data_IF_230040011223
#
_entry.id   IF_230040011223
#
_cell.length_a   1.000
_cell.length_b   1.000
_cell.length_c   1.000
_cell.angle_alpha   90.00
_cell.angle_beta   90.00
_cell.angle_gamma   90.00
#
_symmetry.space_group_name_H-M   'P 1'
#
loop_
_entity.id
_entity.type
_entity.pdbx_description
1 polymer ?
#
# COMPACT_ATOMS: atom_id res chain seq x y z
N UNK A 1 52.12 0.00 -20.93
CA UNK A 1 51.54 -0.96 -19.88
C UNK A 1 50.41 -2.30 -20.41
N UNK A 2 50.62 -3.48 -20.45
CA UNK A 2 49.86 -4.69 -20.96
C UNK A 2 48.68 -4.66 -19.89
N UNK A 3 47.80 -4.73 -20.61
CA UNK A 3 46.12 -5.16 -19.79
C UNK A 3 46.68 -6.05 -18.49
N UNK A 4 46.88 -6.69 -19.06
CA UNK A 4 47.42 -7.67 -17.59
C UNK A 4 47.98 -7.35 -16.50
N UNK A 5 49.03 -6.74 -17.14
CA UNK A 5 49.97 -5.54 -15.92
C UNK A 5 48.87 -4.71 -14.89
N UNK A 6 48.76 -4.07 -15.62
CA UNK A 6 47.25 -3.48 -15.30
C UNK A 6 46.48 -3.96 -14.05
N UNK A 7 45.89 -4.95 -14.19
CA UNK A 7 45.13 -6.32 -13.76
C UNK A 7 45.78 -6.03 -12.57
N UNK A 8 47.06 -6.98 -12.58
CA UNK A 8 48.09 -7.37 -11.35
C UNK A 8 48.61 -6.42 -10.62
N UNK A 9 48.55 -5.02 -11.01
CA UNK A 9 48.71 -4.21 -10.16
C UNK A 9 47.86 -3.65 -9.81
N UNK A 10 46.18 -3.74 -10.24
CA UNK A 10 45.10 -2.96 -9.75
C UNK A 10 44.90 -4.12 -8.55
N UNK A 11 45.15 -5.58 -8.64
CA UNK A 11 44.74 -6.74 -7.36
C UNK A 11 45.72 -6.63 -6.39
N UNK A 12 47.23 -5.84 -6.84
CA UNK A 12 48.01 -5.57 -5.91
C UNK A 12 48.24 -4.44 -4.77
N UNK A 13 47.51 -3.26 -5.37
CA UNK A 13 47.28 -2.49 -4.54
C UNK A 13 45.74 -1.60 -4.33
N UNK A 14 44.73 -2.45 -4.42
CA UNK A 14 43.00 -2.53 -3.78
C UNK A 14 43.57 -2.71 -2.44
N UNK A 15 42.97 -1.61 -1.91
CA UNK A 15 42.49 -1.75 -0.11
C UNK A 15 41.84 -3.14 -0.43
N UNK A 16 42.05 -4.13 0.53
CA UNK A 16 41.04 -5.29 0.94
C UNK A 16 39.43 -5.23 1.51
N UNK A 17 39.06 -3.70 1.74
CA UNK A 17 37.80 -3.23 2.00
C UNK A 17 37.36 -3.55 0.61
N UNK A 18 37.98 -2.52 -0.31
CA UNK A 18 37.43 -2.10 -1.40
C UNK A 18 37.44 -2.87 -2.74
N UNK A 19 38.20 -4.25 -1.99
CA UNK A 19 38.10 -5.29 -3.18
C UNK A 19 37.12 -6.31 -2.59
N UNK A 20 36.61 -6.03 -0.98
CA UNK A 20 35.10 -7.08 -0.83
C UNK A 20 34.24 -6.02 -1.19
N UNK A 21 34.27 -4.79 -0.79
CA UNK A 21 32.73 -3.95 -1.59
C UNK A 21 32.45 -4.54 -2.91
N UNK A 22 33.55 -4.25 -3.85
CA UNK A 22 33.77 -4.44 -5.38
C UNK A 22 33.01 -5.96 -5.72
N UNK A 23 33.26 -7.05 -4.85
CA UNK A 23 33.13 -8.33 -4.76
C UNK A 23 31.75 -8.63 -4.58
N UNK A 24 31.35 -7.86 -3.11
CA UNK A 24 29.62 -7.84 -2.83
C UNK A 24 28.78 -6.95 -3.69
N UNK A 25 29.05 -6.07 -4.28
CA UNK A 25 28.54 -5.16 -5.20
C UNK A 25 28.13 -6.01 -6.71
N UNK A 26 29.14 -6.63 -6.86
CA UNK A 26 29.24 -7.78 -8.17
C UNK A 26 28.33 -8.91 -8.14
N UNK A 27 28.36 -9.63 -6.48
CA UNK A 27 27.30 -10.32 -6.57
C UNK A 27 26.34 -9.80 -6.30
N UNK A 28 26.13 -8.75 -5.52
CA UNK A 28 24.75 -8.34 -5.39
C UNK A 28 24.03 -8.31 -6.85
N UNK A 29 24.39 -7.59 -7.93
CA UNK A 29 24.30 -7.22 -8.99
C UNK A 29 23.66 -8.97 -9.75
N UNK A 30 24.15 -9.66 -9.66
CA UNK A 30 23.64 -11.21 -10.13
C UNK A 30 22.33 -11.77 -9.52
N UNK A 31 22.25 -10.84 -8.24
CA UNK A 31 20.88 -11.33 -7.80
C UNK A 31 19.58 -10.15 -7.47
N UNK A 32 20.07 -9.20 -8.58
CA UNK A 32 19.39 -8.06 -8.74
C UNK A 32 18.06 -8.33 -9.64
N UNK A 33 18.41 -9.48 -10.86
CA UNK A 33 16.73 -9.60 -11.38
C UNK A 33 15.94 -10.94 -10.72
N UNK A 34 16.61 -11.52 -9.74
CA UNK A 34 15.85 -12.23 -8.77
C UNK A 34 14.67 -11.56 -7.73
N UNK A 35 15.85 -10.55 -7.58
CA UNK A 35 15.00 -9.44 -6.30
C UNK A 35 14.23 -8.71 -6.93
N UNK A 36 14.22 -8.29 -8.03
CA UNK A 36 13.18 -7.52 -9.11
C UNK A 36 11.78 -8.39 -9.50
N UNK A 37 12.32 -9.36 -9.92
CA UNK A 37 11.61 -10.55 -10.04
C UNK A 37 10.30 -10.94 -9.26
N UNK A 38 11.14 -11.17 -8.02
CA UNK A 38 10.56 -11.51 -6.42
C UNK A 38 9.42 -10.11 -6.16
N UNK A 39 9.72 -9.05 -6.36
CA UNK A 39 8.69 -7.77 -5.41
C UNK A 39 7.96 -7.67 -6.46
N UNK A 40 8.13 -7.96 -7.79
CA UNK A 40 7.14 -7.97 -9.08
C UNK A 40 5.95 -9.03 -8.87
N UNK A 41 6.69 -9.89 -8.39
CA UNK A 41 5.42 -10.93 -8.14
C UNK A 41 4.93 -10.54 -6.76
N UNK A 42 5.31 -10.21 -6.34
CA UNK A 42 4.76 -10.04 -4.59
C UNK A 42 3.49 -8.78 -4.47
N UNK A 43 3.50 -8.07 -6.18
CA UNK A 43 2.36 -7.22 -6.11
C UNK A 43 1.68 -7.70 -7.34
N UNK A 44 1.30 -8.93 -7.61
CA UNK A 44 0.43 -9.93 -8.23
C UNK A 44 -0.57 -10.32 -7.16
N UNK A 45 -1.81 -10.68 -7.84
CA UNK A 45 -2.87 -11.38 -6.98
C UNK A 45 -2.67 -12.98 -7.32
N UNK A 46 -2.79 -14.05 -6.56
CA UNK A 46 -2.35 -15.59 -7.48
C UNK A 46 -3.34 -16.16 -7.20
N UNK A 47 -3.67 -16.96 -8.08
CA UNK A 47 -5.15 -17.74 -7.88
C UNK A 47 -4.16 -19.53 -7.22
N UNK A 48 -5.22 -19.69 -6.37
CA UNK A 48 -4.63 -20.77 -5.83
C UNK A 48 -5.61 -22.29 -5.84
N UNK A 49 -4.95 -23.44 -6.28
CA UNK A 49 -6.13 -24.56 -6.41
C UNK A 49 -6.05 -25.54 -5.55
N UNK A 50 -7.45 -25.97 -5.04
CA UNK A 50 -7.44 -26.94 -4.18
C UNK A 50 -6.91 -28.21 -4.79
N UNK A 51 -6.52 -29.38 -3.30
CA UNK A 51 -5.52 -30.85 -3.98
C UNK A 51 -6.99 -31.38 -4.97
N UNK A 52 -7.75 -31.57 -4.36
CA UNK A 52 -9.21 -31.92 -5.33
C UNK A 52 -9.70 -31.56 -6.72
N UNK A 53 -9.25 -30.19 -7.21
CA UNK A 53 -9.60 -29.90 -8.22
C UNK A 53 -9.65 -30.64 -9.72
N UNK A 54 -10.98 -31.54 -9.41
CA UNK A 54 -11.14 -32.01 -10.99
C UNK A 54 -12.80 -31.44 -12.04
N UNK A 55 -12.64 -31.00 -12.79
CA UNK A 55 -13.18 -30.31 -13.74
C UNK A 55 -13.53 -31.66 -14.87
N UNK A 56 -14.44 -31.72 -15.14
CA UNK A 56 -14.99 -33.07 -16.00
C UNK A 56 -14.70 -32.42 -17.81
N UNK A 57 -14.61 -31.58 -17.70
CA UNK A 57 -15.25 -30.52 -18.96
C UNK A 57 -13.99 -29.76 -19.45
N UNK A 58 -12.64 -29.79 -18.79
CA UNK A 58 -11.24 -28.79 -18.68
C UNK A 58 -10.51 -29.87 -19.66
N UNK A 59 -10.22 -29.24 -20.93
CA UNK A 59 -9.42 -30.23 -21.54
C UNK A 59 -7.76 -30.12 -21.06
N UNK A 60 -7.55 -31.17 -21.10
CA UNK A 60 -6.32 -31.71 -20.54
C UNK A 60 -5.24 -31.53 -21.55
N UNK A 61 -4.81 -30.37 -21.93
CA UNK A 61 -4.02 -29.89 -22.94
C UNK A 61 -2.74 -28.56 -22.42
N UNK A 62 -1.43 -28.43 -21.96
CA UNK A 62 -0.62 -27.74 -21.56
C UNK A 62 -1.05 -26.10 -22.48
N UNK A 63 -1.36 -25.31 -22.18
CA UNK A 63 -1.66 -23.88 -22.32
C UNK A 63 -0.44 -23.30 -23.63
N UNK A 64 0.86 -23.76 -22.92
CA UNK A 64 1.40 -22.96 -23.53
C UNK A 64 2.20 -23.55 -24.81
N UNK A 65 2.52 -24.98 -24.61
CA UNK A 65 2.59 -25.89 -25.88
C UNK A 65 1.77 -26.77 -26.69
N UNK A 66 0.80 -26.59 -26.03
CA UNK A 66 -0.37 -27.45 -26.95
C UNK A 66 -1.28 -29.17 -26.86
N UNK A 67 0.62 -29.41 -26.05
CA UNK A 67 0.72 -30.63 -25.98
C UNK A 67 -0.49 -31.28 -24.92
N UNK A 68 -1.09 -32.42 -24.91
CA UNK A 68 -1.51 -33.10 -23.94
C UNK A 68 -1.19 -33.67 -22.82
N UNK A 69 -1.33 -33.49 -21.55
CA UNK A 69 -1.22 -34.10 -20.51
C UNK A 69 -1.11 -35.92 -20.21
N UNK A 70 -0.43 -36.48 -20.09
CA UNK A 70 -0.30 -37.92 -20.23
C UNK A 70 0.61 -38.38 -19.14
N UNK A 71 0.33 -39.97 -18.68
CA UNK A 71 1.13 -40.22 -17.69
C UNK A 71 2.84 -39.63 -17.42
N UNK A 72 3.66 -39.35 -18.50
CA UNK A 72 4.77 -39.00 -17.79
C UNK A 72 5.10 -37.37 -17.99
N UNK A 73 3.70 -36.90 -18.28
CA UNK A 73 3.54 -35.32 -18.49
C UNK A 73 2.78 -34.67 -17.59
N UNK A 74 2.83 -34.35 -16.39
CA UNK A 74 2.12 -33.82 -14.94
C UNK A 74 1.56 -32.81 -15.35
N UNK A 75 -0.08 -32.65 -15.42
CA UNK A 75 -0.36 -31.09 -15.39
C UNK A 75 -0.19 -30.28 -13.87
N UNK A 76 0.06 -29.30 -14.27
CA UNK A 76 -0.36 -28.28 -12.71
C UNK A 76 -0.87 -26.90 -13.24
N UNK A 77 -1.52 -25.98 -12.55
CA UNK A 77 -1.82 -24.88 -12.79
C UNK A 77 -1.00 -23.69 -11.93
N UNK A 78 -0.75 -22.83 -13.13
CA UNK A 78 -0.36 -21.52 -12.89
C UNK A 78 -0.60 -20.65 -11.91
N UNK A 79 -0.24 -20.13 -10.58
CA UNK A 79 -0.77 -19.68 -9.98
C UNK A 79 -0.99 -18.33 -9.97
N UNK A 80 -0.50 -17.35 -11.18
CA UNK A 80 -0.74 -16.18 -11.59
C UNK A 80 -1.73 -16.46 -12.70
N UNK A 81 -2.04 -17.06 -13.55
CA UNK A 81 -3.01 -17.06 -14.45
C UNK A 81 -3.96 -18.46 -14.74
N UNK A 82 -4.36 -18.91 -13.81
CA UNK A 82 -5.07 -20.18 -13.60
C UNK A 82 -5.16 -21.41 -14.87
N UNK A 83 -4.01 -20.67 -15.94
CA UNK A 83 -3.91 -22.13 -16.65
C UNK A 83 -2.91 -23.10 -16.45
N UNK A 84 -3.74 -24.37 -16.90
CA UNK A 84 -2.74 -25.85 -16.82
C UNK A 84 -1.73 -25.71 -18.03
N UNK A 85 -0.63 -26.23 -16.97
CA UNK A 85 0.90 -26.45 -17.90
C UNK A 85 1.90 -27.17 -16.90
N UNK A 86 2.60 -27.73 -17.91
CA UNK A 86 3.42 -28.86 -17.75
C UNK A 86 4.50 -28.54 -17.08
N UNK A 87 5.57 -29.06 -16.62
CA UNK A 87 7.09 -28.90 -16.08
C UNK A 87 7.74 -28.05 -16.97
N UNK A 88 8.07 -28.77 -18.12
CA UNK A 88 8.95 -27.76 -19.04
C UNK A 88 8.53 -26.65 -19.46
N UNK A 89 7.18 -25.83 -19.17
CA UNK A 89 6.68 -24.36 -19.02
C UNK A 89 5.95 -23.66 -17.93
N UNK A 90 6.39 -24.25 -16.56
CA UNK A 90 6.75 -23.86 -15.48
C UNK A 90 7.44 -23.92 -14.02
N UNK A 91 7.87 -22.66 -13.50
CA UNK A 91 8.59 -23.00 -12.94
C UNK A 91 8.30 -22.64 -11.39
N UNK A 92 8.73 -22.69 -10.05
CA UNK A 92 8.22 -22.19 -8.87
C UNK A 92 9.22 -20.96 -9.21
N UNK A 93 8.62 -19.70 -8.45
CA UNK A 93 9.23 -18.24 -8.51
C UNK A 93 9.19 -18.07 -7.15
N UNK A 94 10.00 -17.48 -6.16
CA UNK A 94 10.28 -16.59 -5.57
C UNK A 94 9.19 -15.51 -5.04
N UNK A 95 8.22 -15.59 -4.06
CA UNK A 95 7.32 -14.41 -4.30
C UNK A 95 7.38 -13.60 -2.96
N UNK A 96 7.73 -11.88 -2.92
CA UNK A 96 8.06 -11.58 -1.75
C UNK A 96 6.09 -10.61 -1.53
N UNK A 97 5.11 -11.08 -0.64
CA UNK A 97 3.77 -10.96 -0.60
C UNK A 97 3.79 -10.24 0.69
N UNK A 98 4.48 -10.54 1.45
CA UNK A 98 4.66 -8.92 2.58
C UNK A 98 6.15 -9.04 2.83
N UNK A 99 6.17 -7.77 3.32
CA UNK A 99 7.53 -7.42 3.73
C UNK A 99 8.81 -8.65 4.74
N UNK A 100 9.41 -8.74 3.79
CA UNK A 100 10.54 -9.97 4.81
C UNK A 100 9.65 -11.86 4.42
N UNK A 101 8.49 -11.92 4.06
CA UNK A 101 7.74 -12.91 4.12
C UNK A 101 7.92 -13.50 2.22
N UNK A 102 8.84 -14.70 2.16
CA UNK A 102 8.85 -15.45 0.92
C UNK A 102 8.18 -16.37 0.99
N UNK A 103 7.33 -16.76 -0.18
CA UNK A 103 6.95 -18.27 -0.62
C UNK A 103 7.25 -18.47 -2.08
N UNK A 104 7.17 -19.84 -2.48
CA UNK A 104 7.14 -20.03 -3.96
C UNK A 104 5.70 -20.24 -4.68
N UNK A 105 5.94 -19.29 -5.74
CA UNK A 105 5.01 -19.91 -6.80
C UNK A 105 4.82 -20.01 -7.71
N UNK A 106 3.79 -21.52 -8.30
CA UNK A 106 4.56 -21.86 -10.17
C UNK A 106 4.01 -20.95 -10.95
N UNK A 107 4.54 -20.48 -11.84
CA UNK A 107 4.34 -19.26 -12.68
C UNK A 107 4.75 -20.27 -14.30
N UNK A 108 3.59 -20.10 -15.18
CA UNK A 108 4.21 -20.13 -16.41
C UNK A 108 5.10 -19.11 -17.18
N UNK A 109 5.77 -19.38 -17.90
CA UNK A 109 7.15 -19.18 -18.63
C UNK A 109 6.15 -17.82 -19.58
N UNK A 110 5.19 -17.90 -19.63
CA UNK A 110 4.52 -16.76 -20.53
C UNK A 110 4.29 -15.51 -19.03
N UNK A 111 3.74 -15.44 -17.93
CA UNK A 111 3.43 -15.00 -16.72
C UNK A 111 4.81 -14.52 -16.76
N UNK A 112 6.12 -14.88 -16.34
CA UNK A 112 7.59 -14.58 -16.17
C UNK A 112 7.43 -13.95 -16.92
N UNK A 113 7.56 -14.10 -18.36
CA UNK A 113 7.83 -12.36 -19.63
C UNK A 113 7.28 -11.61 -19.40
N UNK A 114 5.55 -11.33 -19.19
CA UNK A 114 5.04 -10.31 -18.68
C UNK A 114 5.40 -9.62 -17.05
N UNK A 115 5.64 -10.14 -16.37
CA UNK A 115 6.14 -9.68 -14.65
C UNK A 115 7.70 -9.38 -15.13
N UNK A 116 8.31 -9.97 -16.02
CA UNK A 116 9.65 -9.30 -16.20
C UNK A 116 9.50 -7.98 -17.17
N UNK A 117 9.08 -8.11 -17.46
CA UNK A 117 8.64 -6.68 -18.89
C UNK A 117 7.54 -5.54 -18.24
N UNK A 118 7.41 -6.17 -17.04
CA UNK A 118 6.00 -5.06 -16.17
C UNK A 118 4.72 -4.88 -17.35
N UNK A 119 4.48 -5.73 -18.29
CA UNK A 119 3.27 -5.53 -18.97
C UNK A 119 2.35 -6.28 -18.44
N UNK A 120 1.71 -5.34 -17.42
CA UNK A 120 0.17 -5.84 -16.89
C UNK A 120 -1.44 -5.45 -17.32
N UNK A 121 -0.90 -4.63 -18.43
CA UNK A 121 -2.24 -4.17 -18.82
C UNK A 121 -2.52 -4.78 -20.39
N UNK A 122 -2.43 -5.90 -20.74
CA UNK A 122 -2.59 -6.97 -21.37
C UNK A 122 -3.88 -7.30 -21.83
N UNK A 123 -4.90 -6.81 -23.05
CA UNK A 123 -5.98 -6.74 -22.95
C UNK A 123 -5.96 -8.48 -23.02
N UNK A 124 -5.43 -9.24 -23.81
CA UNK A 124 -5.66 -11.22 -23.26
C UNK A 124 -5.43 -11.61 -22.17
N UNK A 125 -4.82 -10.31 -21.04
CA UNK A 125 -4.88 -10.57 -19.54
C UNK A 125 -6.22 -11.09 -18.64
N UNK A 126 -7.57 -10.91 -19.42
CA UNK A 126 -8.52 -11.29 -18.49
C UNK A 126 -8.83 -12.64 -19.57
N UNK A 127 -9.18 -12.77 -20.59
CA UNK A 127 -9.29 -14.40 -21.06
C UNK A 127 -7.75 -14.79 -20.39
N UNK A 128 -6.65 -14.74 -20.50
CA UNK A 128 -5.35 -15.58 -19.44
C UNK A 128 -5.33 -15.75 -18.39
N UNK A 129 -6.36 -15.43 -17.37
CA UNK A 129 -6.63 -15.32 -15.67
C UNK A 129 -7.40 -16.76 -15.85
N UNK A 130 -8.10 -17.11 -16.87
CA UNK A 130 -8.46 -18.55 -17.26
C UNK A 130 -10.15 -18.69 -16.05
N UNK A 131 -10.55 -19.74 -15.88
CA UNK A 131 -12.22 -19.81 -14.88
C UNK A 131 -11.85 -18.96 -13.90
N UNK A 132 -12.62 -18.16 -13.08
CA UNK A 132 -12.75 -17.37 -12.54
C UNK A 132 -13.53 -18.65 -10.92
N UNK A 133 -12.82 -18.82 -10.34
CA UNK A 133 -13.08 -20.27 -9.27
C UNK A 133 -13.06 -19.51 -7.75
N UNK A 134 -14.47 -18.94 -7.76
CA UNK A 134 -14.69 -19.52 -6.38
C UNK A 134 -15.88 -20.15 -5.39
N UNK A 135 -15.00 -21.32 -4.83
CA UNK A 135 -15.57 -21.69 -4.03
C UNK A 135 -14.38 -22.83 -3.29
N UNK A 136 -13.76 -23.07 -1.79
CA UNK A 136 -13.25 -23.67 -1.36
C UNK A 136 -12.54 -23.32 0.08
N UNK A 137 -13.26 -23.87 1.07
CA UNK A 137 -12.83 -23.22 2.70
C UNK A 137 -11.45 -22.75 3.06
N UNK A 138 -10.85 -21.99 4.09
CA UNK A 138 -9.69 -21.78 4.36
C UNK A 138 -8.92 -22.71 4.17
N UNK A 139 -9.28 -24.51 4.60
CA UNK A 139 -8.22 -25.08 5.50
C UNK A 139 -7.63 -25.95 3.95
N UNK A 140 -8.56 -25.49 2.76
CA UNK A 140 -7.93 -26.22 1.93
C UNK A 140 -6.52 -26.19 1.06
N UNK A 141 -6.21 -24.82 1.49
CA UNK A 141 -5.41 -23.89 0.88
C UNK A 141 -3.97 -24.31 1.05
N UNK A 142 -3.42 -25.26 2.12
CA UNK A 142 -2.17 -25.05 2.80
C UNK A 142 -1.66 -26.54 2.14
N UNK A 143 -0.70 -26.49 2.11
CA UNK A 143 0.15 -27.12 1.51
C UNK A 143 0.52 -28.59 3.01
N UNK A 144 -0.60 -30.05 2.70
CA UNK A 144 -0.37 -31.07 3.99
C UNK A 144 1.76 -31.12 4.15
N UNK A 145 1.93 -31.72 5.51
CA UNK A 145 3.07 -32.19 4.96
C UNK A 145 3.37 -33.46 4.67
N UNK A 146 4.38 -33.47 4.05
CA UNK A 146 4.43 -34.34 3.09
C UNK A 146 4.59 -35.92 3.53
N UNK A 147 3.38 -36.93 4.43
CA UNK A 147 3.23 -37.95 4.64
C UNK A 147 4.33 -39.00 3.27
N UNK A 148 5.17 -39.15 3.55
CA UNK A 148 5.31 -40.96 3.74
C UNK A 148 6.39 -41.40 4.61
N UNK A 149 6.73 -42.43 5.03
CA UNK A 149 7.30 -43.13 6.55
C UNK A 149 8.51 -43.51 5.80
N UNK A 150 9.74 -43.34 6.06
CA UNK A 150 10.92 -44.26 6.77
C UNK A 150 11.60 -43.74 7.64
N UNK A 151 11.86 -44.64 8.73
CA UNK A 151 12.24 -44.24 10.06
C UNK A 151 14.24 -44.51 9.57
N UNK A 152 14.80 -43.77 9.92
CA UNK A 152 16.02 -44.14 11.17
C UNK A 152 16.59 -42.80 11.91
N UNK A 153 16.82 -42.23 13.66
CA UNK A 153 17.49 -41.63 14.02
C UNK A 153 18.91 -40.15 13.76
N UNK A 154 18.49 -39.60 14.13
CA UNK A 154 19.22 -39.01 15.78
C UNK A 154 18.16 -37.60 16.40
N UNK A 155 18.93 -37.61 17.22
CA UNK A 155 18.42 -35.98 17.83
C UNK A 155 19.76 -35.29 17.86
N UNK A 156 19.33 -34.18 17.32
CA UNK A 156 20.25 -32.83 17.86
C UNK A 156 19.08 -31.85 18.35
N UNK A 157 18.67 -30.85 19.53
CA UNK A 157 17.84 -29.72 19.51
C UNK A 157 19.08 -28.63 19.23
N UNK A 158 18.60 -27.54 18.14
CA UNK A 158 19.00 -26.40 18.08
C UNK A 158 18.40 -25.30 18.09
N UNK A 159 18.79 -24.00 19.29
CA UNK A 159 18.13 -22.88 19.67
C UNK A 159 18.10 -22.03 18.61
N UNK A 160 17.00 -21.83 17.77
CA UNK A 160 16.69 -20.75 16.74
C UNK A 160 16.11 -19.90 17.11
N UNK A 161 17.34 -18.81 18.06
CA UNK A 161 16.66 -17.59 18.56
C UNK A 161 16.27 -16.79 17.35
N UNK A 162 15.44 -16.33 17.50
CA UNK A 162 14.38 -15.38 16.69
C UNK A 162 14.88 -14.28 17.05
N UNK A 163 15.83 -13.50 16.16
CA UNK A 163 16.53 -11.99 16.36
C UNK A 163 15.67 -11.32 15.60
N UNK A 164 14.93 -10.67 15.80
CA UNK A 164 14.08 -9.26 14.94
C UNK A 164 14.90 -8.37 14.65
N UNK A 165 14.96 -7.73 13.87
CA UNK A 165 15.85 -6.93 13.37
C UNK A 165 14.34 -5.73 13.14
N UNK A 166 14.86 -4.82 13.75
CA UNK A 166 14.07 -3.50 13.97
C UNK A 166 14.07 -2.73 12.45
N UNK A 167 12.93 -2.27 12.09
CA UNK A 167 12.59 -1.48 10.71
C UNK A 167 13.20 -0.16 10.58
N UNK A 168 13.80 0.19 11.82
CA UNK A 168 14.73 1.44 12.63
C UNK A 168 15.74 1.75 11.34
N UNK A 169 16.80 0.11 11.29
CA UNK A 169 18.18 -0.12 11.07
C UNK A 169 18.07 -0.11 9.37
N UNK A 170 16.76 -0.15 8.52
CA UNK A 170 16.89 -0.70 7.17
C UNK A 170 16.98 1.45 6.19
N UNK A 171 16.61 1.82 7.14
CA UNK A 171 15.94 3.62 6.89
C UNK A 171 17.64 4.69 6.73
N UNK A 172 18.39 3.80 7.29
CA UNK A 172 19.51 4.60 7.48
C UNK A 172 20.82 3.65 6.52
N UNK A 173 20.92 2.37 6.27
CA UNK A 173 21.53 1.71 5.72
C UNK A 173 22.74 2.51 4.66
N UNK A 174 22.39 3.29 3.73
CA UNK A 174 23.11 4.30 2.85
C UNK A 174 23.79 5.17 3.73
N UNK A 175 23.02 5.88 4.64
CA UNK A 175 23.89 6.93 5.55
C UNK A 175 25.26 6.23 6.35
N UNK A 176 25.01 4.59 6.70
CA UNK A 176 25.88 3.64 7.57
C UNK A 176 27.16 3.70 6.30
N UNK A 177 27.04 3.04 5.31
CA UNK A 177 27.51 2.72 4.42
C UNK A 177 28.48 3.78 3.72
N UNK A 178 28.39 5.20 3.77
CA UNK A 178 28.66 6.30 3.21
C UNK A 178 29.91 7.03 4.96
N UNK A 179 29.69 5.92 5.85
CA UNK A 179 30.11 6.67 7.33
C UNK A 179 31.48 6.65 7.10
N UNK A 180 32.71 7.47 7.84
CA UNK A 180 33.61 7.76 7.81
C UNK A 180 34.73 6.70 9.49
N UNK A 181 33.62 6.50 9.77
CA UNK A 181 33.66 5.07 10.81
C UNK A 181 34.01 4.14 10.42
N UNK A 182 34.75 2.84 10.20
CA UNK A 182 35.46 1.49 10.09
C UNK A 182 34.13 0.46 10.43
N UNK A 183 33.75 0.77 11.97
CA UNK A 183 33.15 -0.12 12.24
C UNK A 183 31.57 -0.26 11.55
N UNK A 184 30.98 1.03 11.88
CA UNK A 184 29.82 1.39 10.93
C UNK A 184 29.45 0.88 9.51
N UNK A 185 30.81 0.91 8.68
CA UNK A 185 30.52 0.84 7.37
C UNK A 185 30.57 -0.55 7.68
N UNK A 186 31.37 -1.58 8.38
CA UNK A 186 31.83 -2.88 8.33
C UNK A 186 30.50 -3.38 8.74
N UNK A 187 29.62 -2.84 9.75
CA UNK A 187 28.09 -3.55 10.24
C UNK A 187 27.37 -3.16 8.84
N UNK A 188 27.26 -1.81 8.27
CA UNK A 188 26.21 -1.70 6.98
C UNK A 188 26.62 -2.68 5.71
N UNK A 189 27.91 -3.33 5.76
CA UNK A 189 28.13 -4.55 4.88
C UNK A 189 27.70 -5.85 5.27
N UNK A 190 27.97 -5.81 6.44
CA UNK A 190 27.36 -7.33 6.74
C UNK A 190 25.87 -7.70 6.76
N UNK A 191 25.48 -6.29 7.29
CA UNK A 191 23.53 -6.00 7.13
C UNK A 191 23.66 -6.41 5.39
N UNK A 192 23.94 -5.60 4.41
CA UNK A 192 24.05 -5.58 2.88
C UNK A 192 23.96 -7.45 2.90
N UNK A 193 25.16 -7.90 3.06
CA UNK A 193 25.33 -9.19 2.78
C UNK A 193 24.57 -9.88 3.28
N UNK A 194 23.46 -10.14 4.48
CA UNK A 194 22.84 -10.43 4.99
C UNK A 194 21.11 -10.63 4.41
N UNK A 195 21.44 -9.38 3.54
CA UNK A 195 19.79 -9.26 2.70
C UNK A 195 20.38 -9.26 1.77
N UNK A 196 21.14 -10.08 0.90
CA UNK A 196 21.71 -10.41 -0.67
C UNK A 196 21.91 -12.17 -0.57
N UNK A 197 22.57 -12.08 0.80
CA UNK A 197 22.80 -14.00 0.94
C UNK A 197 22.49 -14.93 1.74
N UNK A 198 21.21 -15.42 1.46
CA UNK A 198 20.52 -16.79 2.01
C UNK A 198 20.79 -17.56 1.04
N UNK A 199 21.49 -18.58 0.85
CA UNK A 199 21.20 -20.12 0.40
C UNK A 199 21.99 -20.93 1.35
N UNK A 200 20.89 -21.69 1.91
CA UNK A 200 21.30 -22.73 3.20
C UNK A 200 22.76 -23.90 2.69
N UNK A 201 23.84 -23.93 2.94
CA UNK A 201 24.83 -24.66 3.05
C UNK A 201 26.32 -24.76 3.92
N UNK A 202 27.10 -25.29 4.56
CA UNK A 202 27.61 -25.51 5.34
C UNK A 202 29.43 -25.47 5.15
N UNK A 203 30.31 -25.03 5.27
CA UNK A 203 31.85 -26.00 5.40
C UNK A 203 32.79 -25.16 6.51
N UNK A 204 33.57 -25.66 6.86
CA UNK A 204 34.57 -25.17 8.13
C UNK A 204 35.75 -24.80 7.59
N UNK A 205 36.37 -24.34 8.83
CA UNK A 205 37.88 -24.38 9.04
C UNK A 205 38.69 -23.19 8.59
N UNK A 206 39.75 -22.54 9.23
CA UNK A 206 40.37 -22.34 10.65
C UNK A 206 41.78 -21.49 10.45
N UNK A 207 41.40 -21.33 12.05
CA UNK A 207 42.93 -20.79 12.34
C UNK A 207 43.29 -19.49 12.12
N UNK A 208 44.24 -18.70 13.51
CA UNK A 208 45.59 -18.33 13.65
C UNK A 208 45.53 -17.16 14.49
N UNK A 209 45.97 -17.39 15.73
CA UNK A 209 46.16 -15.88 16.75
C UNK A 209 47.64 -15.08 15.87
N UNK A 210 47.72 -13.96 16.52
CA UNK A 210 47.85 -12.85 18.03
C UNK A 210 48.12 -11.63 17.63
N UNK A 211 48.29 -10.78 18.80
CA UNK A 211 48.83 -10.75 19.99
C UNK A 211 47.87 -9.08 20.57
N UNK A 212 47.84 -9.09 21.71
CA UNK A 212 47.69 -8.05 23.02
C UNK A 212 48.25 -6.71 22.29
N UNK A 213 47.79 -5.71 22.78
CA UNK A 213 48.20 -4.46 22.52
C UNK A 213 47.52 -3.95 23.77
N UNK A 214 48.19 -2.76 24.41
CA UNK A 214 47.82 -1.88 26.14
C UNK A 214 48.61 -0.49 26.17
N UNK A 215 47.45 0.57 26.01
CA UNK A 215 48.10 1.76 27.01
C UNK A 215 46.30 2.63 26.87
N UNK A 216 46.30 3.37 28.09
CA UNK A 216 46.55 3.88 29.25
C UNK A 216 46.24 5.65 29.04
N UNK A 217 45.54 6.44 29.05
CA UNK A 217 45.63 7.53 29.79
C UNK A 217 46.11 8.63 29.25
N UNK A 218 45.55 10.09 28.83
CA UNK A 218 45.27 11.54 29.49
C UNK A 218 46.61 12.38 28.96
N UNK A 219 46.68 13.62 29.22
CA UNK A 219 45.82 14.39 29.64
C UNK A 219 45.37 15.35 28.93
N UNK A 220 44.78 16.74 30.12
CA UNK A 220 43.76 17.68 29.59
C UNK A 220 43.93 19.26 29.24
N UNK A 221 43.05 20.25 28.44
CA UNK A 221 43.05 21.73 28.90
C UNK A 221 44.12 22.63 28.72
N UNK A 222 43.73 23.03 27.73
CA UNK A 222 43.74 24.58 27.50
C UNK A 222 43.08 25.59 27.61
N UNK A 223 43.04 26.73 27.75
CA UNK A 223 42.05 27.73 28.22
C UNK A 223 41.74 28.77 27.50
N UNK A 224 40.72 29.76 28.00
CA UNK A 224 40.19 31.41 27.51
C UNK A 224 41.09 32.03 26.61
N UNK A 225 39.94 32.33 25.82
CA UNK A 225 39.66 34.24 25.67
C UNK A 225 38.36 34.26 25.07
N UNK A 226 37.60 35.14 25.98
CA UNK A 226 36.40 35.95 25.47
C UNK A 226 36.75 37.26 23.83
N UNK A 227 35.93 37.32 23.36
CA UNK A 227 35.85 38.70 22.73
C UNK A 227 34.22 38.91 22.48
N UNK A 228 33.48 39.78 22.83
CA UNK A 228 32.15 40.16 23.02
C UNK A 228 31.71 41.53 22.10
N UNK A 229 31.30 40.91 21.01
CA UNK A 229 31.12 42.28 19.79
C UNK A 229 29.32 42.04 19.58
N UNK A 230 28.72 43.26 19.79
CA UNK A 230 27.42 42.90 20.15
C UNK A 230 26.86 43.41 18.12
N UNK A 231 26.39 43.07 17.88
CA UNK A 231 25.58 43.34 16.44
C UNK A 231 24.31 43.84 16.20
N UNK A 232 23.67 44.58 15.47
CA UNK A 232 22.92 45.27 15.69
C UNK A 232 21.68 44.38 14.97
N UNK A 233 20.39 44.22 14.95
CA UNK A 233 19.45 43.49 14.58
C UNK A 233 18.62 44.82 13.74
N UNK A 234 18.96 44.90 12.54
CA UNK A 234 18.10 45.46 11.26
C UNK A 234 16.91 44.93 11.52
N UNK A 235 15.51 45.58 11.37
CA UNK A 235 14.56 44.48 11.64
C UNK A 235 13.65 45.17 10.26
N UNK A 236 14.23 44.04 9.42
CA UNK A 236 13.88 44.78 7.86
C UNK A 236 11.91 44.30 7.68
N UNK A 237 11.13 45.97 7.73
CA UNK A 237 9.48 45.37 7.81
C UNK A 237 9.17 44.70 6.49
N UNK A 238 9.32 43.61 6.06
CA UNK A 238 7.96 42.76 5.21
C UNK A 238 7.12 43.36 5.47
N UNK A 239 6.01 44.38 4.46
CA UNK A 239 4.57 44.07 4.47
C UNK A 239 3.96 42.97 3.44
N UNK A 240 3.26 42.11 4.86
CA UNK A 240 2.72 41.21 4.54
C UNK A 240 1.33 41.31 4.50
N UNK A 241 1.46 40.82 3.58
CA UNK A 241 -0.05 41.03 2.33
C UNK A 241 -1.48 40.88 3.11
N UNK A 242 -2.51 41.51 3.27
CA UNK A 242 -3.71 41.16 3.83
C UNK A 242 -4.34 39.70 3.35
N UNK A 243 -4.26 38.33 3.71
CA UNK A 243 -4.87 37.32 3.13
C UNK A 243 -6.27 37.73 2.97
N UNK A 244 -6.82 37.10 1.61
CA UNK A 244 -8.47 36.87 1.75
C UNK A 244 -8.82 36.40 2.46
N UNK A 245 -10.27 35.88 2.31
CA UNK A 245 -10.81 35.76 3.59
C UNK A 245 -11.19 33.75 3.94
N UNK A 246 -11.05 33.87 2.36
CA UNK A 246 -10.82 31.91 2.43
C UNK A 246 -9.04 31.99 2.06
N UNK A 247 -8.34 32.87 2.14
CA UNK A 247 -6.87 31.93 3.13
C UNK A 247 -6.78 32.26 4.13
N UNK A 248 -7.56 32.97 4.93
CA UNK A 248 -8.03 32.80 6.64
C UNK A 248 -8.77 31.61 7.32
N UNK A 249 -9.36 31.21 6.28
CA UNK A 249 -10.69 29.96 6.50
C UNK A 249 -9.48 28.62 6.25
N UNK A 250 -8.92 28.57 5.21
CA UNK A 250 -7.72 27.99 4.78
C UNK A 250 -6.85 27.30 6.27
N UNK A 251 -6.32 28.97 6.33
CA UNK A 251 -5.31 28.44 7.44
C UNK A 251 -6.05 28.37 8.77
N UNK A 252 -7.55 28.94 8.64
CA UNK A 252 -7.92 28.30 10.75
C UNK A 252 -8.17 26.52 10.04
N UNK A 253 -8.77 26.23 9.09
CA UNK A 253 -8.90 24.88 9.00
C UNK A 253 -7.49 23.90 9.25
N UNK A 254 -6.37 24.29 8.63
CA UNK A 254 -5.13 23.72 8.70
C UNK A 254 -4.65 23.65 10.31
N UNK A 255 -4.66 24.61 10.88
CA UNK A 255 -4.04 25.05 12.41
C UNK A 255 -5.35 24.10 12.92
N UNK A 256 -6.56 24.24 12.90
CA UNK A 256 -7.42 23.07 13.70
C UNK A 256 -7.24 21.68 13.81
N UNK A 257 -6.98 21.27 12.16
CA UNK A 257 -6.41 19.84 12.26
C UNK A 257 -4.79 19.80 12.71
N UNK A 258 -4.53 20.75 12.48
CA UNK A 258 -2.62 20.76 13.16
C UNK A 258 -2.77 20.28 14.81
N UNK A 259 -3.80 21.71 15.31
CA UNK A 259 -3.68 21.66 16.53
C UNK A 259 -4.31 20.40 17.38
N UNK A 260 -5.17 19.09 16.66
CA UNK A 260 -5.73 18.30 16.74
C UNK A 260 -5.33 17.24 16.75
N UNK A 261 -4.18 17.24 15.87
CA UNK A 261 -3.72 16.05 15.72
C UNK A 261 -2.28 15.75 16.19
N UNK A 262 -1.53 17.17 16.93
CA UNK A 262 -0.82 17.70 17.54
C UNK A 262 -1.31 16.95 19.41
N UNK A 263 -2.37 16.99 20.02
CA UNK A 263 -3.48 15.95 20.94
C UNK A 263 -3.11 14.52 20.54
N UNK A 264 -3.86 14.21 19.36
CA UNK A 264 -4.44 12.98 19.07
C UNK A 264 -3.23 12.40 18.74
N UNK A 265 -1.95 12.66 18.39
CA UNK A 265 -1.04 12.28 18.04
C UNK A 265 -0.21 10.98 18.57
N UNK A 266 -0.88 10.42 19.67
CA UNK A 266 -0.79 9.05 20.64
C UNK A 266 -1.99 8.08 20.28
N UNK A 267 -2.57 8.71 20.11
CA UNK A 267 -4.14 7.71 19.56
C UNK A 267 -4.36 7.07 17.93
N UNK A 268 -3.17 7.50 17.03
CA UNK A 268 -2.92 7.04 15.86
C UNK A 268 -2.15 6.51 15.48
N UNK A 269 -1.73 4.97 16.47
CA UNK A 269 -0.96 4.26 15.86
C UNK A 269 -1.36 3.20 14.16
N UNK A 270 -0.63 2.37 14.32
CA UNK A 270 -0.16 1.88 12.76
C UNK A 270 -1.45 0.80 12.88
N UNK A 271 -1.76 -0.20 14.02
CA UNK A 271 -2.33 -1.11 14.72
C UNK A 271 -3.92 -0.24 14.86
N UNK A 272 -4.04 0.94 14.96
CA UNK A 272 -5.55 1.75 15.42
C UNK A 272 -6.08 2.29 13.70
N UNK A 273 -5.11 2.22 12.65
CA UNK A 273 -5.54 2.58 11.32
C UNK A 273 -6.07 1.55 10.59
N UNK A 274 -7.83 1.46 10.71
CA UNK A 274 -8.65 0.23 9.29
C UNK A 274 -9.27 1.31 8.78
N UNK A 275 -9.13 0.33 7.45
CA UNK A 275 -9.75 0.55 6.15
C UNK A 275 -10.34 -0.62 5.73
N UNK A 276 -11.51 -0.43 4.73
CA UNK A 276 -12.13 -1.61 4.55
C UNK A 276 -12.11 -2.31 3.19
N UNK A 277 -10.72 -2.88 2.89
CA UNK A 277 -10.02 -3.59 1.70
C UNK A 277 -9.84 -5.06 1.92
N UNK A 278 -9.97 -5.53 3.31
CA UNK A 278 -9.44 -6.71 4.18
C UNK A 278 -10.26 -8.01 3.53
N UNK A 279 -11.36 -7.98 3.84
CA UNK A 279 -13.03 -9.04 3.87
C UNK A 279 -13.81 -8.52 2.67
N UNK A 280 -14.87 -9.44 2.48
CA UNK A 280 -15.71 -8.58 1.99
C UNK A 280 -16.64 -9.89 2.51
N UNK A 281 -18.10 -9.62 3.16
CA UNK A 281 -19.25 -9.93 3.51
C UNK A 281 -20.28 -9.91 2.61
N UNK A 282 -20.53 -9.17 1.39
CA UNK A 282 -21.47 -9.09 0.70
C UNK A 282 -21.28 -10.19 -0.43
N UNK A 283 -22.42 -10.52 -0.96
CA UNK A 283 -21.93 -11.16 -2.14
C UNK A 283 -22.35 -10.01 -3.67
N UNK A 284 -21.61 -10.58 -4.66
CA UNK A 284 -22.34 -9.45 -5.68
C UNK A 284 -23.51 -9.98 -6.21
N UNK A 285 -23.99 -9.00 -6.80
CA UNK A 285 -25.42 -8.62 -7.49
C UNK A 285 -25.34 -8.27 -8.85
N UNK A 286 -25.40 -8.46 -9.96
CA UNK A 286 -25.40 -8.07 -11.30
C UNK A 286 -27.01 -7.75 -11.63
N UNK A 287 -26.91 -5.92 -12.23
CA UNK A 287 -28.53 -6.28 -12.74
C UNK A 287 -28.52 -4.83 -14.41
N UNK A 288 -28.32 -5.18 -15.00
CA UNK A 288 -28.15 -4.31 -16.19
C UNK A 288 -29.34 -3.18 -16.00
N UNK A 289 -30.48 -3.46 -15.43
CA UNK A 289 -31.33 -2.29 -15.47
C UNK A 289 -30.94 -1.24 -14.60
N UNK A 290 -30.32 -1.11 -13.78
CA UNK A 290 -30.05 -0.53 -12.32
C UNK A 290 -28.21 0.18 -13.05
N UNK A 291 -27.62 -0.13 -13.43
CA UNK A 291 -26.14 0.27 -13.96
C UNK A 291 -25.89 0.43 -15.36
N UNK A 292 -25.30 1.30 -15.37
CA UNK A 292 -24.83 1.81 -17.09
C UNK A 292 -23.88 0.61 -17.85
N UNK A 293 -23.24 -0.15 -17.08
CA UNK A 293 -22.60 -1.63 -17.35
C UNK A 293 -23.27 -2.76 -16.97
N UNK A 294 -23.30 -4.14 -17.85
CA UNK A 294 -23.99 -5.42 -17.35
C UNK A 294 -23.01 -6.29 -16.45
N UNK A 295 -22.00 -5.97 -16.82
CA UNK A 295 -20.48 -6.58 -15.62
C UNK A 295 -20.46 -5.92 -14.66
N UNK A 296 -20.93 -4.40 -14.11
CA UNK A 296 -20.33 -3.69 -12.90
C UNK A 296 -21.93 -4.33 -11.68
N UNK A 297 -21.08 -4.82 -10.73
CA UNK A 297 -21.62 -5.52 -10.00
C UNK A 297 -22.34 -3.69 -9.33
N UNK A 298 -23.65 -4.40 -8.76
CA UNK A 298 -24.51 -3.95 -7.56
C UNK A 298 -23.54 -3.22 -6.20
N UNK A 299 -23.15 -1.71 -5.93
CA UNK A 299 -22.74 -1.56 -4.62
C UNK A 299 -23.77 -2.24 -3.20
N UNK A 300 -23.21 -2.67 -2.42
CA UNK A 300 -23.93 -3.15 -1.02
C UNK A 300 -24.53 -2.58 -0.22
N UNK A 301 -25.93 -2.52 0.21
CA UNK A 301 -26.52 -1.76 0.65
C UNK A 301 -26.71 -2.07 2.07
N UNK A 302 -26.58 -0.37 2.96
CA UNK A 302 -26.82 -1.21 4.63
C UNK A 302 -28.38 -2.18 4.61
N UNK A 303 -28.43 -2.26 5.81
CA UNK A 303 -29.66 -2.58 6.18
C UNK A 303 -30.95 -1.92 6.02
N UNK A 304 -31.99 -2.26 5.73
CA UNK A 304 -33.08 -0.99 4.81
C UNK A 304 -33.61 -0.09 6.42
N UNK A 305 -33.36 -0.35 7.56
CA UNK A 305 -33.90 0.49 8.73
C UNK A 305 -32.76 1.57 8.52
N UNK A 306 -31.32 1.09 8.80
CA UNK A 306 -30.27 2.11 8.34
C UNK A 306 -30.32 3.27 7.20
N UNK A 307 -30.57 2.49 6.47
CA UNK A 307 -30.74 3.20 4.68
C UNK A 307 -31.35 4.01 5.25
N UNK A 308 -32.62 4.02 5.69
CA UNK A 308 -34.12 4.77 5.54
C UNK A 308 -33.60 6.38 7.05
N UNK A 309 -33.25 5.44 7.92
CA UNK A 309 -32.82 6.78 8.77
C UNK A 309 -31.68 7.41 8.32
N UNK A 310 -30.64 6.75 7.33
CA UNK A 310 -29.73 7.86 7.08
C UNK A 310 -30.10 8.68 5.51
N UNK A 311 -30.90 8.22 4.91
CA UNK A 311 -31.46 8.72 3.70
C UNK A 311 -32.28 9.54 4.53
N UNK A 312 -32.98 9.86 5.87
CA UNK A 312 -33.73 10.81 6.09
C UNK A 312 -33.11 12.09 6.85
N UNK A 313 -31.75 11.19 7.52
CA UNK A 313 -30.92 12.81 8.06
C UNK A 313 -30.06 13.28 6.51
N UNK A 314 -30.18 12.64 5.32
CA UNK A 314 -29.29 13.49 4.18
C UNK A 314 -30.57 14.79 3.71
N UNK A 315 -31.66 14.55 3.87
CA UNK A 315 -33.03 15.05 3.99
C UNK A 315 -33.17 16.22 4.45
N UNK A 316 -33.03 16.03 5.87
CA UNK A 316 -32.95 16.62 7.03
C UNK A 316 -31.99 17.99 7.13
N UNK A 317 -30.71 17.25 6.84
CA UNK A 317 -29.63 18.35 6.78
C UNK A 317 -29.72 19.53 5.89
N UNK A 318 -30.38 19.41 5.01
CA UNK A 318 -30.55 20.48 3.80
C UNK A 318 -29.58 20.59 2.81
N UNK A 319 -28.16 19.90 3.06
CA UNK A 319 -27.40 19.96 2.03
C UNK A 319 -27.54 19.77 0.71
N UNK A 320 -28.26 19.07 0.33
CA UNK A 320 -28.89 18.67 -1.07
C UNK A 320 -29.65 20.08 -1.64
N UNK A 321 -30.00 21.26 -0.68
CA UNK A 321 -30.90 22.00 -1.51
C UNK A 321 -29.85 22.66 -2.29
N UNK A 322 -30.72 23.93 -3.08
CA UNK A 322 -29.39 24.80 -4.41
C UNK A 322 -29.10 26.18 -3.18
N UNK A 323 -30.06 26.27 -2.33
CA UNK A 323 -29.52 27.44 -1.13
C UNK A 323 -28.19 26.94 -0.46
N UNK A 324 -28.16 26.13 0.01
CA UNK A 324 -26.79 25.55 1.24
C UNK A 324 -25.63 26.06 0.55
N UNK A 325 -25.15 26.91 1.80
CA UNK A 325 -23.89 27.47 1.28
C UNK A 325 -22.54 26.31 2.07
N UNK A 326 -21.81 26.05 0.75
CA UNK A 326 -21.10 24.68 0.68
C UNK A 326 -19.89 24.96 0.41
N UNK A 327 -19.43 26.55 1.13
CA UNK A 327 -18.10 27.01 0.89
C UNK A 327 -16.92 26.74 2.04
N UNK A 328 -17.71 26.04 3.15
CA UNK A 328 -16.81 25.47 3.92
C UNK A 328 -16.46 23.96 3.57
N UNK A 329 -17.39 23.44 3.03
CA UNK A 329 -16.99 22.11 2.37
C UNK A 329 -16.17 21.67 0.88
N UNK A 330 -15.87 22.82 -0.21
CA UNK A 330 -15.04 23.49 -0.95
C UNK A 330 -13.65 23.36 -0.39
N UNK A 331 -13.93 24.04 0.72
CA UNK A 331 -12.47 24.28 1.11
C UNK A 331 -12.39 23.01 2.64
N UNK A 332 -12.76 22.26 2.92
CA UNK A 332 -12.59 20.46 3.41
C UNK A 332 -11.61 19.89 2.30
N UNK A 333 -13.09 19.80 1.16
CA UNK A 333 -12.46 19.21 -0.03
C UNK A 333 -11.28 19.70 -0.56
N UNK A 334 -10.69 20.63 -0.86
CA UNK A 334 -9.48 21.29 -1.15
C UNK A 334 -8.45 20.92 -0.30
N UNK A 335 -8.12 21.20 0.70
CA UNK A 335 -7.32 20.62 2.08
C UNK A 335 -7.28 19.31 2.20
N UNK A 336 -8.27 18.32 1.67
CA UNK A 336 -8.70 16.94 1.59
C UNK A 336 -7.34 16.42 0.19
N UNK A 337 -7.97 16.90 -0.85
CA UNK A 337 -7.36 16.87 -2.19
C UNK A 337 -5.81 17.30 -1.58
N UNK A 338 -5.45 18.37 -1.59
CA UNK A 338 -3.81 18.69 -1.04
C UNK A 338 -3.04 18.00 0.20
N UNK A 339 -4.04 17.28 0.99
CA UNK A 339 -3.20 16.21 2.00
C UNK A 339 -2.62 15.18 1.69
N UNK A 340 -3.45 14.08 0.06
CA UNK A 340 -3.55 13.18 -0.59
C UNK A 340 -2.59 13.30 -1.22
N UNK A 341 -2.27 14.35 -1.79
CA UNK A 341 -1.11 14.90 -2.87
C UNK A 341 -2.24 14.60 -4.55
N UNK A 342 -3.66 14.40 -4.20
CA UNK A 342 -4.49 14.40 -5.52
C UNK A 342 -4.91 15.56 -5.86
N UNK A 343 -5.33 15.48 -7.32
CA UNK A 343 -5.69 16.51 -7.94
C UNK A 343 -7.28 17.08 -7.69
N UNK A 344 -8.44 16.07 -7.33
CA UNK A 344 -9.43 16.23 -6.33
C UNK A 344 -9.79 15.82 -5.54
N UNK A 345 -10.69 16.86 -4.65
CA UNK A 345 -11.46 16.20 -3.84
C UNK A 345 -12.52 17.13 -3.44
N UNK A 346 -13.66 15.87 -2.44
CA UNK A 346 -14.86 16.27 -2.29
C UNK A 346 -15.47 15.77 -0.99
N UNK A 347 -16.59 16.72 -0.81
CA UNK A 347 -17.23 15.62 -0.13
C UNK A 347 -19.27 15.56 -0.51
N UNK A 348 -19.32 14.39 -0.06
CA UNK A 348 -20.14 13.28 -0.78
C UNK A 348 -21.38 13.01 0.10
N UNK A 349 -22.81 13.11 -0.31
CA UNK A 349 -23.56 11.95 0.04
C UNK A 349 -24.80 11.32 -0.76
N UNK A 350 -24.85 10.10 -0.40
CA UNK A 350 -25.99 9.39 -1.31
C UNK A 350 -27.69 9.55 -0.62
N UNK A 351 -28.38 9.98 -1.45
CA UNK A 351 -29.61 9.68 -0.83
C UNK A 351 -30.32 8.24 -1.59
N UNK A 352 -31.84 7.72 -1.60
CA UNK A 352 -32.14 6.91 -2.66
C UNK A 352 -31.84 6.28 -3.86
N UNK A 353 -31.32 7.43 -4.44
CA UNK A 353 -31.70 7.40 -6.12
C UNK A 353 -30.22 7.60 -6.15
N UNK A 354 -29.45 9.11 -5.54
CA UNK A 354 -28.35 9.73 -6.73
C UNK A 354 -27.71 9.79 -5.93
N UNK A 355 -26.06 9.90 -6.07
CA UNK A 355 -24.72 10.52 -5.06
C UNK A 355 -24.88 11.99 -5.11
N UNK A 356 -24.35 12.71 -4.68
CA UNK A 356 -24.46 14.13 -4.52
C UNK A 356 -22.96 14.57 -3.93
N UNK A 357 -22.12 15.45 -4.84
CA UNK A 357 -21.37 16.32 -4.33
C UNK A 357 -21.65 17.49 -3.55
N UNK A 358 -21.98 17.54 -2.51
CA UNK A 358 -22.56 18.20 -1.55
C UNK A 358 -21.09 19.47 -1.18
N UNK A 359 -20.15 19.51 -1.51
CA UNK A 359 -18.99 20.25 -1.37
C UNK A 359 -18.03 19.54 -2.61
N UNK A 360 -16.99 20.62 -3.82
CA UNK A 360 -15.67 20.09 -4.12
C UNK A 360 -14.72 20.59 -4.60
N UNK A 361 -13.41 20.59 -4.87
CA UNK A 361 -12.49 21.05 -5.30
C UNK A 361 -12.25 20.13 -6.79
N UNK A 362 -11.84 20.64 -7.68
CA UNK A 362 -11.87 20.69 -8.76
C UNK A 362 -12.53 19.26 -9.40
N UNK A 363 -13.99 18.60 -8.76
CA UNK A 363 -14.62 17.78 -9.56
C UNK A 363 -15.37 18.68 -10.57
N UNK A 364 -15.42 17.16 -11.70
CA UNK A 364 -16.13 17.80 -13.00
C UNK A 364 -17.72 18.11 -13.03
N UNK A 365 -17.96 18.73 -13.60
CA UNK A 365 -19.86 19.20 -13.58
C UNK A 365 -20.77 17.49 -13.77
N UNK A 366 -20.26 17.09 -14.30
CA UNK A 366 -20.53 15.90 -15.02
C UNK A 366 -20.32 14.62 -13.74
N UNK A 367 -19.63 14.99 -12.70
CA UNK A 367 -20.07 13.87 -11.77
C UNK A 367 -20.21 14.92 -10.32
N UNK A 368 -21.00 15.81 -10.48
CA UNK A 368 -21.56 16.26 -8.94
C UNK A 368 -22.82 15.66 -9.00
N UNK A 369 -23.29 14.67 -9.78
CA UNK A 369 -24.39 13.78 -9.51
C UNK A 369 -24.27 12.83 -10.27
N UNK A 370 -24.30 11.70 -9.74
CA UNK A 370 -24.10 10.24 -10.50
C UNK A 370 -24.99 9.27 -9.70
N UNK A 371 -25.56 7.98 -10.61
CA UNK A 371 -26.70 7.42 -9.93
C UNK A 371 -25.85 6.71 -8.54
N UNK A 372 -26.73 6.25 -7.52
CA UNK A 372 -26.24 5.57 -6.68
C UNK A 372 -25.73 4.41 -6.35
N UNK A 373 -25.73 3.52 -7.75
CA UNK A 373 -24.74 2.86 -8.12
C UNK A 373 -23.58 2.48 -8.79
N UNK A 374 -23.53 3.97 -9.19
CA UNK A 374 -22.37 4.08 -9.88
C UNK A 374 -20.65 4.40 -9.27
N UNK A 375 -21.15 5.09 -8.33
CA UNK A 375 -20.29 5.58 -7.38
C UNK A 375 -19.31 5.06 -6.03
N UNK A 376 -17.96 4.92 -6.21
CA UNK A 376 -17.40 4.53 -5.26
C UNK A 376 -17.66 4.99 -3.49
N UNK A 377 -18.68 5.80 -3.51
CA UNK A 377 -18.66 6.42 -2.37
C UNK A 377 -19.84 5.41 -1.25
N UNK A 378 -21.00 4.91 -2.05
CA UNK A 378 -21.77 3.55 -1.69
C UNK A 378 -21.01 2.85 -0.74
N UNK A 379 -19.77 2.44 -1.37
CA UNK A 379 -18.97 1.40 -0.55
C UNK A 379 -18.33 1.93 0.56
N UNK A 380 -17.80 2.97 0.95
CA UNK A 380 -17.49 3.67 1.72
C UNK A 380 -18.56 3.48 3.46
N UNK A 381 -19.82 4.21 2.13
CA UNK A 381 -21.63 4.40 3.06
C UNK A 381 -21.62 2.77 3.75
N UNK A 382 -21.60 1.66 3.02
CA UNK A 382 -21.91 0.04 3.24
C UNK A 382 -21.13 -0.08 4.14
N UNK A 383 -19.68 0.21 3.86
CA UNK A 383 -18.30 -0.15 4.91
C UNK A 383 -18.13 -0.06 6.56
N UNK A 384 -19.31 0.93 6.59
CA UNK A 384 -18.85 2.35 7.93
C UNK A 384 -17.43 2.39 8.44
N UNK A 385 -16.40 2.28 7.61
CA UNK A 385 -15.06 2.23 7.75
C UNK A 385 -14.72 3.28 6.42
N UNK A 386 -13.25 3.79 6.42
CA UNK A 386 -12.33 4.17 5.80
C UNK A 386 -11.82 3.65 4.90
N UNK A 387 -12.14 3.74 3.43
CA UNK A 387 -12.19 3.32 2.31
C UNK A 387 -11.19 3.34 1.54
N UNK A 388 -10.08 2.78 0.44
CA UNK A 388 -8.83 3.49 0.22
C UNK A 388 -8.86 2.32 -0.94
N UNK A 389 -9.16 2.91 -2.04
CA UNK A 389 -8.32 2.15 -3.09
C UNK A 389 -7.57 2.34 -4.06
N UNK A 390 -6.10 1.53 -4.21
CA UNK A 390 -5.13 1.94 -4.06
C UNK A 390 -4.66 1.71 -6.31
N UNK A 391 -5.82 1.27 -6.84
CA UNK A 391 -5.92 1.08 -8.31
C UNK A 391 -7.44 0.21 -8.35
N UNK A 392 -8.38 1.25 -8.91
CA UNK A 392 -10.12 1.40 -8.89
C UNK A 392 -9.78 -0.48 -10.44
N UNK A 393 -8.90 0.05 -11.46
CA UNK A 393 -8.65 -0.43 -12.36
C UNK A 393 -8.41 -2.22 -12.30
N UNK A 394 -8.08 -2.05 -11.03
CA UNK A 394 -7.98 -3.57 -10.54
C UNK A 394 -8.67 -4.28 -9.53
N UNK A 395 -9.79 -3.52 -9.11
CA UNK A 395 -10.83 -3.96 -8.60
C UNK A 395 -12.34 -4.42 -9.31
N UNK A 396 -13.14 -5.41 -9.09
CA UNK A 396 -14.22 -5.54 -9.81
C UNK A 396 -15.50 -4.66 -9.50
N UNK A 397 -15.47 -4.47 -7.91
CA UNK A 397 -16.29 -3.47 -7.52
C UNK A 397 -15.85 -2.28 -8.49
N UNK A 398 -14.93 -1.78 -8.97
CA UNK A 398 -14.90 -0.41 -9.75
C UNK A 398 -14.12 -0.22 -11.23
N UNK A 399 -13.26 -1.59 -11.98
CA UNK A 399 -13.24 -1.71 -12.59
C UNK A 399 -13.67 -1.33 -14.32
N UNK A 400 -15.03 -1.33 -13.99
CA UNK A 400 -16.43 -1.12 -14.71
C UNK A 400 -17.27 0.05 -14.67
N UNK A 401 -16.69 0.91 -13.19
CA UNK A 401 -17.59 2.28 -13.41
C UNK A 401 -17.26 3.07 -14.31
N UNK A 402 -18.13 4.33 -15.19
CA UNK A 402 -17.71 5.06 -15.97
C UNK A 402 -16.64 6.25 -14.97
N UNK A 403 -16.72 6.72 -13.89
CA UNK A 403 -15.26 7.36 -13.51
C UNK A 403 -14.18 6.46 -13.50
N UNK A 404 -13.81 5.50 -13.43
CA UNK A 404 -12.90 4.45 -13.79
C UNK A 404 -12.04 4.40 -15.10
N UNK A 405 -13.47 4.31 -15.76
CA UNK A 405 -12.97 3.75 -17.39
C UNK A 405 -13.39 5.14 -18.36
N UNK A 406 -14.15 6.00 -17.73
CA UNK A 406 -14.30 7.29 -18.69
C UNK A 406 -13.47 8.86 -18.15
N UNK A 407 -13.52 8.60 -16.94
CA UNK A 407 -12.64 9.88 -16.00
C UNK A 407 -11.46 9.05 -15.63
N UNK A 408 -11.28 8.02 -16.18
CA UNK A 408 -9.64 7.95 -15.30
C UNK A 408 -8.87 7.64 -14.12
N UNK A 409 -9.96 7.30 -13.52
CA UNK A 409 -9.94 7.46 -12.12
C UNK A 409 -9.14 6.07 -11.70
N UNK A 410 -7.42 6.35 -10.72
CA UNK A 410 -6.54 4.99 -10.62
C UNK A 410 -6.48 5.49 -8.83
N UNK A 411 -6.50 6.14 -8.53
CA UNK A 411 -7.08 6.47 -7.12
C UNK A 411 -8.00 6.97 -6.15
N UNK A 412 -8.47 6.08 -5.22
CA UNK A 412 -9.73 6.82 -4.18
C UNK A 412 -9.27 6.83 -3.17
N UNK A 413 -9.45 7.34 -2.06
CA UNK A 413 -9.61 7.32 -0.41
C UNK A 413 -11.07 8.31 -0.09
N UNK A 414 -11.71 7.23 0.48
CA UNK A 414 -13.24 7.99 1.09
C UNK A 414 -13.41 7.72 2.79
N UNK A 415 -13.54 8.90 3.44
CA UNK A 415 -13.21 8.98 5.09
C UNK A 415 -15.06 9.45 5.31
N UNK A 416 -15.20 8.15 5.60
CA UNK A 416 -17.08 8.41 6.32
C UNK A 416 -17.38 9.46 7.23
N UNK A 417 -18.55 9.78 6.46
CA UNK A 417 -19.02 11.43 7.58
C UNK A 417 -20.41 10.54 8.11
N UNK A 418 -20.11 10.97 9.76
CA UNK A 418 -21.13 10.26 10.30
C UNK A 418 -22.72 10.80 10.90
N UNK A 419 -23.69 10.56 11.08
CA UNK A 419 -24.77 11.78 11.76
C UNK A 419 -24.18 11.68 13.49
N UNK A 420 -25.24 12.06 14.05
CA UNK A 420 -25.04 12.25 15.65
C UNK A 420 -25.30 10.57 16.03
N UNK A 421 -25.88 10.09 15.49
CA UNK A 421 -26.37 8.79 15.86
C UNK A 421 -25.37 7.85 15.93
N UNK A 422 -23.91 7.77 14.86
CA UNK A 422 -23.35 6.87 14.33
C UNK A 422 -23.69 6.40 12.69
N UNK A 423 -24.56 6.74 12.24
CA UNK A 423 -24.86 6.41 10.91
C UNK A 423 -23.78 7.16 9.57
N UNK A 424 -23.15 6.27 8.96
CA UNK A 424 -22.44 6.74 7.61
C UNK A 424 -23.58 7.22 6.65
N UNK A 425 -23.30 9.27 6.31
CA UNK A 425 -24.14 9.51 6.10
C UNK A 425 -24.05 9.74 4.22
N UNK A 426 -22.54 9.64 4.51
CA UNK A 426 -21.82 10.15 2.87
C UNK A 426 -20.20 10.08 3.60
N UNK A 427 -18.96 10.71 2.74
CA UNK A 427 -17.53 9.89 2.22
C UNK A 427 -17.37 12.09 2.19
N UNK A 428 -16.14 12.54 2.84
CA UNK A 428 -15.02 13.00 2.31
C UNK A 428 -14.17 12.24 1.42
N UNK A 429 -13.66 12.51 0.48
CA UNK A 429 -13.09 11.98 -0.74
C UNK A 429 -11.82 12.90 -1.09
N UNK A 430 -10.69 12.05 -1.62
CA UNK A 430 -9.87 12.55 -2.68
C UNK A 430 -9.67 11.38 -3.97
N UNK A 431 -9.52 11.98 -4.83
CA UNK A 431 -8.77 10.95 -6.09
C UNK A 431 -8.34 11.68 -7.25
N UNK A 432 -7.47 10.06 -7.74
CA UNK A 432 -6.46 10.89 -8.87
C UNK A 432 -6.32 10.10 -10.06
N UNK A 433 -5.93 10.18 -11.18
CA UNK A 433 -5.62 10.20 -12.22
C UNK A 433 -4.18 8.79 -12.06
N UNK A 434 -3.55 9.32 -11.20
CA UNK A 434 -2.61 8.63 -10.98
C UNK A 434 -2.57 7.60 -9.71
N UNK A 435 -2.55 5.79 -9.63
CA UNK A 435 -2.22 5.07 -8.92
C UNK A 435 -1.67 5.13 -7.48
N UNK A 436 -2.00 5.00 -6.08
CA UNK A 436 -1.28 5.34 -5.08
C UNK A 436 -1.05 4.10 -4.36
N UNK A 437 0.71 3.99 -3.93
CA UNK A 437 0.90 2.87 -3.30
C UNK A 437 0.43 3.04 -1.70
N UNK A 438 0.57 4.00 -1.13
CA UNK A 438 -0.56 3.74 0.26
C UNK A 438 -1.11 5.18 0.97
N UNK A 439 -1.28 5.35 1.66
CA UNK A 439 -1.16 6.53 2.61
C UNK A 439 -0.60 6.25 4.34
N UNK A 440 -0.39 7.55 4.16
CA UNK A 440 0.67 7.20 5.64
C UNK A 440 -0.88 7.45 6.68
N UNK A 441 -0.20 6.97 7.99
CA UNK A 441 -1.14 7.10 9.36
C UNK A 441 -1.51 8.56 10.05
N UNK A 442 -0.26 9.27 9.12
CA UNK A 442 -0.73 11.00 9.41
C UNK A 442 -1.71 11.69 8.50
N UNK A 443 -1.86 10.91 7.05
CA UNK A 443 -2.65 11.08 6.04
C UNK A 443 -3.95 11.01 6.71
N UNK A 444 -3.97 9.13 7.07
CA UNK A 444 -5.13 8.88 7.48
C UNK A 444 -6.46 9.59 8.68
N UNK A 445 -5.01 9.95 9.52
CA UNK A 445 -5.68 10.70 10.79
C UNK A 445 -6.25 11.94 10.69
N UNK A 446 -5.31 13.04 9.24
CA UNK A 446 -5.50 13.99 9.18
C UNK A 446 -7.40 14.10 8.23
N UNK A 447 -7.48 12.88 7.36
CA UNK A 447 -8.93 12.68 6.75
C UNK A 447 -10.00 12.65 7.52
N UNK A 448 -9.38 11.62 8.59
CA UNK A 448 -10.14 10.90 9.60
C UNK A 448 -11.43 12.23 10.54
N UNK A 449 -9.88 13.31 10.84
CA UNK A 449 -10.37 14.61 11.44
C UNK A 449 -10.94 16.08 10.59
N UNK A 450 -10.73 15.76 9.48
CA UNK A 450 -11.36 16.78 8.08
C UNK A 450 -12.94 15.93 7.94
N UNK A 451 -13.13 14.55 8.10
CA UNK A 451 -14.34 13.79 7.75
C UNK A 451 -15.08 14.24 9.29
N UNK A 452 -14.51 14.61 10.41
CA UNK A 452 -15.85 14.71 11.68
C UNK A 452 -16.06 16.18 11.33
N UNK A 453 -14.70 16.95 10.95
CA UNK A 453 -15.62 18.97 10.73
C UNK A 453 -16.96 18.70 10.03
N UNK A 454 -16.35 17.71 8.93
CA UNK A 454 -17.36 17.95 7.39
C UNK A 454 -18.45 17.71 8.24
N UNK A 455 -18.77 16.68 9.02
CA UNK A 455 -20.03 15.80 9.54
C UNK A 455 -20.59 17.26 10.59
N UNK A 456 -20.03 17.62 11.58
CA UNK A 456 -20.10 18.35 12.74
C UNK A 456 -20.89 19.45 11.70
N UNK A 457 -20.52 19.72 10.76
CA UNK A 457 -20.87 21.04 9.76
C UNK A 457 -22.65 20.92 9.19
N UNK A 458 -22.67 19.52 9.22
CA UNK A 458 -23.80 18.67 7.72
C UNK A 458 -24.83 18.49 9.48
N UNK A 459 -24.34 18.89 10.67
CA UNK A 459 -25.63 18.86 11.88
C UNK A 459 -26.59 19.38 11.31
N UNK A 460 -28.08 19.03 11.50
CA UNK A 460 -29.17 20.58 11.32
C UNK A 460 -29.37 21.07 12.97
N UNK A 461 -29.35 22.48 11.93
CA UNK A 461 -29.24 23.55 13.14
C UNK A 461 -30.32 23.78 14.03
N UNK A 462 -30.38 22.95 15.03
CA UNK A 462 -31.48 22.46 15.98
C UNK A 462 -31.34 21.75 17.23
N UNK A 463 -30.06 20.50 16.62
CA UNK A 463 -29.12 19.36 17.34
C UNK A 463 -28.75 20.48 18.49
N UNK A 464 -28.90 21.30 19.53
CA UNK A 464 -27.65 21.77 19.90
C UNK A 464 -27.39 21.25 21.26
N UNK A 465 -25.84 20.80 20.73
CA UNK A 465 -25.21 20.45 21.73
C UNK A 465 -24.41 21.12 22.36
N UNK A 466 -24.30 21.66 23.61
CA UNK A 466 -23.75 22.73 24.66
C UNK A 466 -22.22 22.31 24.96
N UNK A 467 -21.20 22.42 23.67
CA UNK A 467 -20.06 21.89 24.04
C UNK A 467 -19.23 23.17 23.31
N UNK A 468 -19.40 24.34 22.77
CA UNK A 468 -18.57 25.05 21.65
C UNK A 468 -18.81 26.76 22.08
N UNK A 469 -19.12 26.70 23.47
CA UNK A 469 -18.50 28.28 24.13
C UNK A 469 -18.74 27.73 25.76
N UNK A 470 -16.88 27.49 26.25
CA UNK A 470 -16.91 27.93 27.77
C UNK A 470 -15.38 27.69 27.76
N UNK A 471 -15.15 28.54 28.05
CA UNK A 471 -13.05 28.37 28.79
C UNK A 471 -12.19 27.81 27.67
#
# INVERSE_FOLDING_TARGET
IHPSDLARRRVAYMNPEARHVMRVLTESLTQFERVIRRRRFGFQSFIYFPQEYADPLLEKRCTICAKTFRFFRRDFFCQLCGHMVCGDCSQLYEVEARVGELRKNRCCVQCVVRVDACMFDDEDLLPALGPILVDTPPEAWLPAPEADGTSLTDEEEDDTSSVATSESDMDNLTGQLLSQDPETRSRALEMLGRLVGSPTSSSASSSSATSKGKLMKLPSSGSLRDTNTKSKSKKKKSKRAKKTQSQAVLESVENHVTNTLAKSRFEYQLENCDVNDRTRDYKYEFDGSKVTNVDHPLPPMPDASKDANRVAYIKNSGALRADYDRSALNMIAQVAAERLACPIGFVSMVDDEQFHAIGNYNLPEIAHHLPRNENMCMHAVYAEKPFVVKNPQRDMRFAQMPCVQDLGVKFYAGFPLRAPNGDVVGSLCAADGVAHNNISTKDYATMETLAKLASDLLAPKGSSNPRLMAN
#
